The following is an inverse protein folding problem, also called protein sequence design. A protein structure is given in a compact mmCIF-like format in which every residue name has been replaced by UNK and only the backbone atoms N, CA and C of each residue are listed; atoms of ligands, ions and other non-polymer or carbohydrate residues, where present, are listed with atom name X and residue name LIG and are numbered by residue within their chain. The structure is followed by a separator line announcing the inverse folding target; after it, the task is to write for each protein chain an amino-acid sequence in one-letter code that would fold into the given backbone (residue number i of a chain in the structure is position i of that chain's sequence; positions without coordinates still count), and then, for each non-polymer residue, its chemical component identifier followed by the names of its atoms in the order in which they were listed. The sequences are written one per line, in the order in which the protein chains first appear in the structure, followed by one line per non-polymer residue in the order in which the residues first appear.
data_IF_705695411458
#
_entry.id   IF_705695411458
#
_cell.length_a   1.000
_cell.length_b   1.000
_cell.length_c   1.000
_cell.angle_alpha   90.00
_cell.angle_beta   90.00
_cell.angle_gamma   90.00
#
_symmetry.space_group_name_H-M   'P 1'
#
loop_
_entity.id
_entity.type
_entity.pdbx_description
1 polymer ?
#
# COMPACT_ATOMS: atom_id res chain seq x y z
N UNK A 1 -15.17 1.80 12.82
CA UNK A 1 -14.21 0.56 12.70
C UNK A 1 -13.09 0.72 12.45
N UNK A 2 -11.71 0.34 13.09
CA UNK A 2 -10.43 0.61 12.92
C UNK A 2 -9.78 -0.70 11.90
N UNK A 3 -9.70 -0.38 10.91
CA UNK A 3 -8.89 -1.17 9.79
C UNK A 3 -7.52 -1.10 10.00
N UNK A 4 -6.65 -2.57 10.39
CA UNK A 4 -5.39 -2.75 10.65
C UNK A 4 -5.07 -3.45 9.39
N UNK A 5 -3.64 -3.44 9.34
CA UNK A 5 -2.96 -4.01 8.43
C UNK A 5 -2.93 -5.34 8.65
N UNK A 6 -3.11 -6.56 8.31
CA UNK A 6 -3.14 -8.00 8.85
C UNK A 6 -1.49 -8.30 9.02
N UNK A 7 -1.18 -9.36 10.32
CA UNK A 7 0.30 -8.70 11.01
C UNK A 7 0.53 -10.26 10.11
N UNK A 8 -0.03 -11.01 8.85
CA UNK A 8 1.14 -11.68 7.93
C UNK A 8 1.69 -11.17 7.14
N UNK A 9 1.48 -9.84 6.28
CA UNK A 9 2.22 -9.03 5.45
C UNK A 9 3.69 -8.58 6.05
N UNK A 10 3.01 -8.20 7.25
CA UNK A 10 4.36 -7.86 7.95
C UNK A 10 5.24 -8.55 8.74
N UNK A 11 4.74 -9.77 8.86
CA UNK A 11 5.50 -11.14 9.54
C UNK A 11 6.53 -11.28 8.32
N UNK A 12 5.36 -11.60 6.38
CA UNK A 12 6.35 -11.99 5.47
C UNK A 12 7.61 -11.13 4.98
N UNK A 13 7.34 -9.42 5.65
CA UNK A 13 8.45 -9.12 5.19
C UNK A 13 9.56 -8.82 6.27
N UNK A 14 9.40 -9.39 7.37
CA UNK A 14 9.86 -9.69 8.37
C UNK A 14 10.88 -10.71 8.53
N UNK A 15 10.42 -12.11 7.64
CA UNK A 15 11.37 -12.74 7.09
C UNK A 15 11.80 -12.73 6.21
N UNK A 16 11.98 -11.46 5.82
CA UNK A 16 13.07 -11.16 4.31
C UNK A 16 12.55 -11.74 2.74
N UNK A 17 11.26 -12.12 2.51
CA UNK A 17 10.84 -13.26 1.87
C UNK A 17 10.75 -12.01 0.65
N UNK A 18 10.92 -12.12 -0.46
CA UNK A 18 10.85 -11.36 -1.95
C UNK A 18 9.96 -11.44 -2.28
N UNK A 19 9.13 -12.07 -1.88
CA UNK A 19 7.02 -12.08 -2.32
C UNK A 19 6.64 -10.90 -1.62
N UNK A 20 7.02 -11.19 -0.51
CA UNK A 20 6.85 -10.38 0.97
C UNK A 20 6.66 -8.77 0.73
N UNK A 21 8.15 -8.61 0.16
CA UNK A 21 8.67 -7.28 -0.24
C UNK A 21 8.06 -6.72 -1.53
N UNK A 22 7.62 -7.31 -2.32
CA UNK A 22 7.09 -6.66 -3.55
C UNK A 22 5.50 -6.88 -3.45
N UNK A 23 4.60 -7.08 -2.39
CA UNK A 23 3.56 -6.47 -2.06
C UNK A 23 3.49 -5.84 -1.39
N UNK A 24 4.26 -5.84 -0.46
CA UNK A 24 4.57 -4.32 0.69
C UNK A 24 4.50 -3.48 -0.13
N UNK A 25 5.78 -3.26 -1.06
CA UNK A 25 6.34 -2.38 -1.71
C UNK A 25 5.06 -1.90 -2.63
N UNK A 26 4.02 -2.55 -3.62
CA UNK A 26 2.83 -2.22 -4.53
C UNK A 26 1.88 -1.54 -3.31
N UNK A 27 1.71 -2.02 -2.36
CA UNK A 27 0.57 -1.53 -1.41
C UNK A 27 0.73 -0.54 -1.20
N UNK A 28 2.11 -0.03 -0.20
CA UNK A 28 2.10 0.83 0.23
C UNK A 28 2.63 2.62 -0.51
N UNK A 29 3.22 1.92 -1.52
CA UNK A 29 4.25 2.89 -2.53
C UNK A 29 2.58 4.17 -2.63
N UNK A 30 1.28 3.97 -3.30
CA UNK A 30 0.99 4.52 -3.37
C UNK A 30 0.57 5.82 -2.37
N UNK A 31 0.47 5.05 -0.89
CA UNK A 31 -0.11 5.88 0.00
C UNK A 31 1.28 6.74 0.16
N UNK A 32 2.56 6.34 0.14
CA UNK A 32 3.73 7.16 0.48
C UNK A 32 3.77 8.35 -1.04
N UNK A 33 3.21 8.17 -2.02
CA UNK A 33 3.43 9.44 -3.23
C UNK A 33 2.18 10.50 -2.71
N UNK A 34 0.57 9.64 -2.09
CA UNK A 34 -0.13 10.30 -2.11
C UNK A 34 0.40 11.40 -1.02
N UNK A 35 1.10 11.16 0.08
CA UNK A 35 1.51 12.21 0.93
C UNK A 35 2.89 12.94 1.10
N UNK A 36 3.54 12.64 -0.01
CA UNK A 36 4.38 13.75 -1.12
C UNK A 36 4.21 13.94 -1.36
N UNK A 37 2.88 13.92 -1.75
CA UNK A 37 2.07 15.42 -2.54
C UNK A 37 1.19 16.38 -1.89
N UNK A 38 1.16 16.02 -1.04
CA UNK A 38 0.50 16.51 0.03
C UNK A 38 0.99 17.71 0.49
N UNK A 39 2.20 16.87 0.81
CA UNK A 39 4.21 18.02 0.77
C UNK A 39 4.14 18.90 -0.27
N UNK A 40 3.62 18.74 -1.40
CA UNK A 40 4.53 19.53 -2.46
C UNK A 40 5.94 19.12 -2.66
N UNK A 41 6.28 18.06 -2.73
CA UNK A 41 7.66 17.59 -3.12
C UNK A 41 7.07 17.02 -4.51
N UNK A 42 8.59 17.54 -5.57
CA UNK A 42 8.75 17.24 -6.73
C UNK A 42 8.30 15.96 -6.85
N UNK A 43 8.27 15.64 -8.37
CA UNK A 43 8.20 14.12 -8.27
C UNK A 43 9.62 13.28 -8.01
N UNK A 44 10.53 13.83 -8.36
CA UNK A 44 12.04 13.19 -7.86
C UNK A 44 12.42 13.01 -6.23
N UNK A 45 11.42 13.97 -5.65
CA UNK A 45 11.50 13.80 -4.04
C UNK A 45 10.33 12.96 -3.81
N UNK A 46 9.66 12.22 -4.66
CA UNK A 46 8.48 11.37 -4.37
C UNK A 46 9.30 10.33 -4.55
N UNK A 47 9.76 10.01 -5.18
CA UNK A 47 10.46 8.75 -5.49
C UNK A 47 11.85 8.25 -5.04
N UNK A 48 12.50 9.39 -4.48
CA UNK A 48 13.37 9.23 -3.42
C UNK A 48 12.61 9.05 -1.62
N UNK A 49 11.69 9.38 -1.91
CA UNK A 49 10.53 9.34 -0.34
C UNK A 49 10.39 8.00 -0.40
N UNK A 50 9.73 7.25 -1.51
CA UNK A 50 9.43 6.00 -1.39
C UNK A 50 10.43 5.17 -1.39
N UNK A 51 11.98 5.29 -1.84
CA UNK A 51 12.66 4.52 -1.35
C UNK A 51 13.19 4.58 -0.01
N UNK A 52 13.14 6.02 0.61
CA UNK A 52 14.02 6.25 2.21
C UNK A 52 13.02 5.48 2.99
N UNK A 53 11.52 5.10 2.62
CA UNK A 53 10.66 5.24 3.44
C UNK A 53 11.21 3.20 3.43
N UNK A 54 11.13 2.73 2.03
CA UNK A 54 11.40 1.23 2.06
C UNK A 54 12.29 0.63 2.28
N UNK A 55 13.38 1.71 2.41
CA UNK A 55 14.45 1.02 3.24
C UNK A 55 14.45 1.29 4.62
N UNK A 56 14.02 2.24 5.24
CA UNK A 56 13.75 2.18 6.62
C UNK A 56 13.08 0.92 7.30
N UNK A 57 11.68 0.28 6.44
CA UNK A 57 11.23 -0.50 6.62
C UNK A 57 12.77 -1.69 6.01
N UNK A 58 13.42 -1.77 5.00
CA UNK A 58 13.95 -2.84 5.20
C UNK A 58 15.43 -3.07 5.91
N UNK A 59 15.59 -2.19 6.60
CA UNK A 59 16.67 -2.17 7.73
C UNK A 59 15.85 -2.69 9.08
N UNK A 60 14.86 -2.23 9.32
CA UNK A 60 14.12 -2.17 9.93
C UNK A 60 13.62 -3.73 10.09
N UNK A 61 13.33 -4.36 9.54
CA UNK A 61 12.76 -5.60 8.78
C UNK A 61 13.31 -7.04 10.18
N UNK A 62 14.72 -6.62 10.38
CA UNK A 62 15.82 -7.62 10.84
C UNK A 62 15.23 -7.26 12.83
N UNK A 63 15.01 -5.89 12.67
CA UNK A 63 14.32 -5.53 14.73
C UNK A 63 12.91 -5.31 14.51
N UNK A 64 12.46 -5.35 13.05
CA UNK A 64 10.84 -4.47 13.16
C UNK A 64 9.82 -5.39 14.11
N UNK A 65 9.63 -5.35 15.13
CA UNK A 65 8.47 -5.70 15.63
C UNK A 65 7.44 -4.72 16.25
N UNK A 66 6.23 -4.63 14.68
CA UNK A 66 5.25 -3.49 15.08
C UNK A 66 4.54 -4.21 16.04
N UNK A 67 4.50 -3.30 17.48
CA UNK A 67 3.58 -3.58 18.52
C UNK A 67 2.69 -2.97 18.48
N UNK A 68 1.45 -3.80 18.03
CA UNK A 68 0.10 -2.83 17.92
C UNK A 68 -0.18 -2.40 19.42
N UNK A 69 0.74 -2.32 20.94
CA UNK A 69 0.11 -1.42 21.97
C UNK A 69 0.82 -0.02 21.60
N UNK A 70 1.46 -0.07 20.80
CA UNK A 70 2.19 1.03 20.76
C UNK A 70 1.67 2.10 20.26
N UNK A 71 0.30 1.98 19.01
CA UNK A 71 -0.52 2.71 18.05
C UNK A 71 -0.70 2.02 17.23
N UNK A 72 -1.52 2.46 16.18
CA UNK A 72 -1.60 1.85 14.64
C UNK A 72 -0.81 1.67 13.81
N UNK A 73 -0.57 0.86 12.92
CA UNK A 73 0.71 0.33 11.90
C UNK A 73 0.04 2.19 10.89
N UNK A 74 -1.13 2.52 10.51
CA UNK A 74 -1.50 3.11 9.83
C UNK A 74 -0.19 4.83 10.34
N UNK A 75 -0.82 5.00 11.61
CA UNK A 75 -0.23 6.02 11.77
C UNK A 75 1.28 6.07 12.05
N UNK A 76 2.06 4.96 12.50
CA UNK A 76 3.13 4.69 12.88
C UNK A 76 4.02 5.09 11.02
N UNK A 77 3.13 4.54 9.79
CA UNK A 77 3.84 4.41 8.36
C UNK A 77 3.74 6.14 8.08
N UNK A 78 2.28 6.96 8.25
CA UNK A 78 2.04 8.55 8.02
C UNK A 78 3.21 8.80 9.14
N UNK A 79 3.58 8.75 10.29
CA UNK A 79 4.75 9.31 10.61
C UNK A 79 6.26 9.65 10.08
N UNK A 80 6.38 8.03 9.48
CA UNK A 80 7.89 7.57 9.05
C UNK A 80 7.84 8.63 7.90
N UNK A 81 6.88 8.71 6.96
CA UNK A 81 6.09 9.34 5.88
C UNK A 81 6.57 10.80 5.77
N UNK A 82 6.00 11.30 6.88
CA UNK A 82 6.05 13.15 7.23
C UNK A 82 6.99 12.87 7.48
N UNK A 83 8.31 12.39 8.29
CA UNK A 83 9.57 12.71 9.05
C UNK A 83 10.66 12.97 7.48
N UNK A 84 10.81 11.85 6.93
CA UNK A 84 11.21 11.51 5.24
C UNK A 84 11.07 12.65 4.47
N UNK A 85 9.67 13.36 4.49
CA UNK A 85 9.27 14.13 3.41
C UNK A 85 9.80 15.39 4.43
N UNK A 86 9.87 15.76 5.39
CA UNK A 86 10.46 17.13 5.92
C UNK A 86 11.88 17.12 5.97
N UNK A 87 12.61 15.76 5.67
CA UNK A 87 14.10 15.29 6.05
C UNK A 87 14.73 15.62 4.60
N UNK A 88 13.61 15.13 3.64
CA UNK A 88 13.58 16.06 1.75
C UNK A 88 13.71 17.45 1.76
N UNK A 89 12.66 18.32 1.92
CA UNK A 89 12.54 19.77 2.33
C UNK A 89 13.48 20.60 2.74
N UNK A 90 14.40 19.70 3.95
CA UNK A 90 15.43 20.62 4.58
C UNK A 90 16.70 20.35 3.80
N UNK A 91 16.76 19.50 3.06
CA UNK A 91 17.50 19.10 2.33
C UNK A 91 17.91 19.95 1.22
N UNK A 92 16.86 20.45 0.55
CA UNK A 92 16.73 21.26 -0.17
C UNK A 92 16.77 22.63 0.13
N UNK A 93 16.51 23.06 1.35
CA UNK A 93 17.09 24.29 1.94
C UNK A 93 18.69 24.32 1.70
N UNK A 94 19.47 23.79 2.46
CA UNK A 94 20.98 23.53 2.51
C UNK A 94 21.68 23.49 1.09
N UNK A 95 20.70 23.09 -0.28
CA UNK A 95 21.83 23.43 -1.27
C UNK A 95 21.39 24.73 -2.09
N UNK A 96 20.19 25.83 -1.69
CA UNK A 96 19.96 26.49 -1.94
C UNK A 96 20.66 27.90 -1.27
N UNK A 97 21.70 28.55 -1.30
CA UNK A 97 22.00 29.78 -0.72
C UNK A 97 21.95 30.92 -1.36
N UNK A 98 20.51 31.67 -0.55
CA UNK A 98 19.50 32.76 -0.76
C UNK A 98 18.39 32.91 -0.29
N UNK A 99 18.65 33.87 0.90
CA UNK A 99 17.83 35.02 1.25
C UNK A 99 16.32 35.18 1.19
N UNK A 100 15.88 34.68 1.95
CA UNK A 100 14.38 34.80 1.88
C UNK A 100 13.79 33.12 2.37
N UNK A 101 14.00 32.64 3.90
CA UNK A 101 13.59 31.80 4.51
C UNK A 101 11.71 31.75 5.00
N UNK A 102 10.80 32.09 3.62
CA UNK A 102 9.76 31.41 4.33
C UNK A 102 9.83 30.30 4.93
N UNK A 103 9.73 30.34 6.01
CA UNK A 103 9.21 29.18 7.13
C UNK A 103 7.93 28.21 6.02
N UNK A 104 8.56 27.41 5.59
CA UNK A 104 7.69 26.55 5.09
C UNK A 104 7.37 25.52 6.88
N UNK A 105 6.77 25.86 7.65
CA UNK A 105 6.24 25.50 8.65
C UNK A 105 5.53 24.72 8.10
N UNK A 106 5.40 23.66 8.47
CA UNK A 106 4.66 22.30 7.85
C UNK A 106 2.63 23.19 7.82
N UNK A 107 2.62 23.60 6.96
CA UNK A 107 1.46 24.11 6.63
C UNK A 107 0.57 22.93 6.59
N UNK A 108 -0.58 23.35 7.97
CA UNK A 108 -1.14 22.18 8.48
C UNK A 108 -2.30 21.68 7.52
N UNK A 109 -1.68 20.34 7.36
CA UNK A 109 -2.33 19.84 5.62
C UNK A 109 -3.86 19.99 6.10
N UNK A 110 -4.89 20.44 4.98
CA UNK A 110 -6.13 20.41 4.53
C UNK A 110 -6.82 19.30 5.26
N UNK A 111 -7.87 19.72 5.98
CA UNK A 111 -8.89 18.57 6.34
C UNK A 111 -9.40 17.06 5.29
N UNK A 112 -9.09 18.17 4.01
CA UNK A 112 -9.66 17.43 2.97
C UNK A 112 -8.10 16.09 2.82
N UNK A 113 -7.41 16.50 2.97
CA UNK A 113 -5.94 15.39 2.82
C UNK A 113 -6.00 14.17 3.83
N UNK A 114 -6.38 14.84 5.00
CA UNK A 114 -6.87 13.40 5.66
C UNK A 114 -7.63 12.92 5.70
N UNK A 115 -9.04 13.44 5.03
CA UNK A 115 -10.47 12.17 4.50
C UNK A 115 -9.28 11.19 3.56
N UNK A 116 -8.91 12.07 1.97
CA UNK A 116 -7.78 11.58 1.23
C UNK A 116 -7.48 10.04 1.91
N UNK A 117 -6.12 10.14 2.75
CA UNK A 117 -5.63 9.84 2.87
C UNK A 117 -6.12 8.43 4.07
N UNK A 118 -7.32 8.49 5.02
CA UNK A 118 -8.17 7.65 5.32
C UNK A 118 -8.63 6.93 4.12
N UNK A 119 -9.27 7.04 3.29
CA UNK A 119 -10.06 6.87 2.10
C UNK A 119 -8.63 5.86 1.40
N UNK A 120 -7.63 6.45 1.46
CA UNK A 120 -6.72 5.34 0.66
C UNK A 120 -6.15 4.18 1.48
N UNK A 121 -6.14 4.47 2.67
CA UNK A 121 -5.74 3.52 3.91
C UNK A 121 -6.74 2.58 3.48
N UNK A 122 -7.81 2.41 3.92
CA UNK A 122 -8.95 1.80 3.75
C UNK A 122 -9.02 0.71 2.59
N UNK A 123 -8.88 2.08 1.10
CA UNK A 123 -8.23 0.75 -0.35
C UNK A 123 -7.29 -0.41 -0.09
N UNK A 124 -6.41 0.75 0.41
CA UNK A 124 -4.95 -0.37 0.49
C UNK A 124 -5.61 -1.14 1.87
N UNK A 125 -5.93 -1.01 2.85
CA UNK A 125 -6.39 -2.72 3.62
C UNK A 125 -6.92 -3.57 3.10
N UNK A 126 -7.79 -3.41 2.54
CA UNK A 126 -8.63 -3.96 1.51
C UNK A 126 -8.53 -5.10 0.64
N UNK A 127 -7.49 -4.06 -0.14
CA UNK A 127 -6.64 -4.87 -1.11
C UNK A 127 -5.71 -5.89 -0.52
N UNK A 128 -5.02 -5.47 0.47
CA UNK A 128 -4.37 -6.57 1.53
C UNK A 128 -5.36 -8.09 2.13
N UNK A 129 -6.36 -7.69 2.21
CA UNK A 129 -7.30 -8.68 2.74
C UNK A 129 -7.73 -9.47 1.19
N UNK A 130 -7.98 -8.92 0.45
CA UNK A 130 -8.09 -9.85 -1.08
C UNK A 130 -7.16 -10.56 -1.48
N UNK A 131 -5.61 -10.42 -1.75
CA UNK A 131 -4.57 -10.57 -1.72
C UNK A 131 -4.48 -11.98 -1.09
N UNK A 132 -4.83 -11.95 0.42
CA UNK A 132 -4.32 -12.99 1.20
C UNK A 132 -5.80 -14.37 1.27
N UNK A 133 -6.56 -13.52 0.92
CA UNK A 133 -7.86 -14.73 0.63
C UNK A 133 -7.90 -15.43 -0.70
N UNK A 134 -7.48 -14.92 -1.75
CA UNK A 134 -6.86 -15.05 -2.94
C UNK A 134 -5.57 -16.24 -3.10
N UNK A 135 -4.93 -16.08 -1.98
CA UNK A 135 -4.08 -17.10 -1.74
C UNK A 135 -4.99 -19.02 -1.02
N UNK A 136 -5.97 -18.45 -0.17
CA UNK A 136 -6.52 -19.65 0.59
C UNK A 136 -7.73 -20.22 -0.20
N UNK A 137 -8.45 -19.57 -1.30
CA UNK A 137 -10.12 -19.90 -1.50
C UNK A 137 -9.69 -20.59 -2.90
N UNK A 138 -10.37 -21.34 -3.45
CA UNK A 138 -10.80 -21.42 -4.89
C UNK A 138 -10.60 -20.62 -5.62
N UNK A 139 -9.49 -20.91 -7.07
CA UNK A 139 -9.83 -19.71 -7.94
C UNK A 139 -11.16 -19.24 -8.39
N UNK A 140 -11.87 -20.33 -8.81
CA UNK A 140 -13.16 -19.69 -8.97
C UNK A 140 -14.16 -19.28 -8.13
N UNK A 141 -14.10 -19.51 -7.02
CA UNK A 141 -14.80 -19.08 -5.77
C UNK A 141 -13.94 -17.56 -5.46
N UNK A 142 -12.73 -17.41 -5.27
CA UNK A 142 -12.62 -16.00 -5.30
C UNK A 142 -12.91 -15.04 -6.34
N UNK A 143 -13.04 -15.71 -7.76
CA UNK A 143 -13.36 -14.73 -9.02
C UNK A 143 -14.87 -13.97 -9.07
N UNK A 144 -15.60 -15.40 -8.42
CA UNK A 144 -16.84 -15.60 -8.15
C UNK A 144 -17.40 -14.30 -7.05
N UNK A 145 -16.27 -13.71 -6.39
CA UNK A 145 -16.24 -13.34 -5.25
C UNK A 145 -16.33 -11.73 -5.70
N UNK A 146 -15.14 -11.51 -6.92
CA UNK A 146 -14.65 -10.55 -6.97
C UNK A 146 -15.44 -9.76 -8.12
N UNK A 147 -16.55 -10.54 -8.86
CA UNK A 147 -17.01 -10.35 -10.14
C UNK A 147 -18.65 -10.02 -9.24
N UNK A 148 -19.08 -10.67 -8.62
CA UNK A 148 -19.98 -10.30 -7.40
C UNK A 148 -20.63 -8.97 -6.69
N UNK A 149 -19.33 -9.07 -5.53
CA UNK A 149 -19.43 -7.89 -5.33
C UNK A 149 -18.40 -6.94 -5.13
N UNK A 150 -17.35 -6.98 -6.14
CA UNK A 150 -16.62 -5.43 -6.26
C UNK A 150 -17.24 -4.90 -7.81
N UNK A 151 -17.60 -5.86 -8.90
CA UNK A 151 -18.38 -5.30 -10.02
C UNK A 151 -20.03 -4.96 -10.22
N UNK A 152 -20.28 -5.43 -9.11
CA UNK A 152 -22.00 -5.41 -8.74
C UNK A 152 -22.25 -5.99 -9.80
N UNK A 153 -22.14 -7.51 -10.04
CA UNK A 153 -22.70 -8.47 -11.10
C UNK A 153 -23.44 -8.86 -10.37
N UNK A 154 -25.01 -9.82 -11.22
CA UNK A 154 -25.96 -10.00 -10.65
C UNK A 154 -25.43 -11.78 -10.50
N UNK A 155 -25.61 -12.39 -9.80
CA UNK A 155 -25.57 -13.98 -9.44
C UNK A 155 -25.19 -15.15 -10.75
N UNK A 156 -26.13 -14.38 -11.73
CA UNK A 156 -26.49 -15.38 -12.38
C UNK A 156 -25.37 -14.76 -14.31
N UNK A 157 -25.46 -13.28 -14.21
CA UNK A 157 -24.08 -12.85 -14.96
C UNK A 157 -22.80 -13.66 -14.76
N UNK A 158 -22.47 -13.81 -13.12
CA UNK A 158 -21.12 -14.68 -12.56
C UNK A 158 -21.16 -15.85 -12.84
N UNK A 159 -22.33 -16.58 -12.80
CA UNK A 159 -22.13 -18.07 -13.17
C UNK A 159 -22.35 -17.81 -14.62
N UNK A 160 -22.86 -17.48 -15.66
CA UNK A 160 -22.90 -17.42 -17.07
C UNK A 160 -21.38 -17.16 -17.73
N UNK A 161 -20.78 -16.42 -16.74
CA UNK A 161 -18.86 -16.09 -16.93
C UNK A 161 -18.35 -17.16 -16.37
N UNK A 162 -18.62 -17.61 -15.34
CA UNK A 162 -17.29 -18.40 -15.23
C UNK A 162 -17.34 -19.86 -15.70
N UNK A 163 -18.98 -20.49 -15.97
CA UNK A 163 -19.23 -21.05 -16.92
C UNK A 163 -18.46 -21.19 -18.35
N UNK A 164 -18.54 -20.18 -18.64
CA UNK A 164 -17.55 -19.92 -20.46
C UNK A 164 -15.97 -19.82 -20.07
N UNK A 165 -15.86 -19.62 -18.92
CA UNK A 165 -14.30 -19.91 -18.40
C UNK A 165 -13.80 -21.22 -18.65
N UNK A 166 -14.76 -21.78 -17.65
CA UNK A 166 -14.27 -23.30 -17.00
C UNK A 166 -14.32 -24.07 -17.99
N UNK A 167 -15.77 -24.06 -19.13
CA UNK A 167 -15.90 -24.82 -20.15
C UNK A 167 -14.49 -24.58 -21.17
N UNK A 168 -13.91 -23.72 -21.51
CA UNK A 168 -12.39 -23.52 -22.17
C UNK A 168 -11.54 -23.86 -21.43
N UNK A 169 -11.14 -24.23 -19.92
CA UNK A 169 -9.79 -24.31 -19.49
C UNK A 169 -9.70 -26.41 -19.73
N UNK A 170 -11.24 -26.78 -20.02
CA UNK A 170 -11.03 -28.35 -20.54
C UNK A 170 -10.34 -28.88 -21.58
N UNK A 171 -10.07 -27.85 -22.24
CA UNK A 171 -9.69 -28.25 -23.94
C UNK A 171 -8.31 -27.79 -23.76
N UNK A 172 -7.54 -28.04 -22.72
CA UNK A 172 -5.73 -27.79 -22.88
C UNK A 172 -5.46 -27.71 -21.39
N UNK A 173 -5.69 -29.11 -20.97
CA UNK A 173 -4.40 -29.48 -20.17
C UNK A 173 -3.51 -30.34 -20.62
N UNK A 174 -2.34 -29.82 -21.26
CA UNK A 174 -1.37 -30.37 -21.71
C UNK A 174 -0.19 -29.14 -21.12
N UNK A 175 -0.03 -29.32 -19.73
CA UNK A 175 1.37 -28.66 -19.16
C UNK A 175 2.20 -30.02 -18.89
N UNK A 176 3.06 -29.91 -20.04
CA UNK A 176 4.26 -30.99 -20.07
C UNK A 176 5.49 -30.44 -18.69
N UNK A 177 6.02 -31.55 -18.25
CA UNK A 177 7.00 -31.67 -16.85
C UNK A 177 8.02 -30.70 -17.60
#
# INVERSE_FOLDING_TARGET
MAFTTRGSLLSAVRRGDEVGWGEFYALYKPLILLRGGDLRLSQTEKEELVQLVMLDFFKGSRSFVYDKSKGRFRDYLKRIIHNKACDLMRKRQDGTVSIESEDFGIEELPAEAEDIWEKQWRATVLAQALLEIKQKCDPTTYQSYMYFALQDMSAQEVANLLVHIIGKSDIKTHWRI
#
